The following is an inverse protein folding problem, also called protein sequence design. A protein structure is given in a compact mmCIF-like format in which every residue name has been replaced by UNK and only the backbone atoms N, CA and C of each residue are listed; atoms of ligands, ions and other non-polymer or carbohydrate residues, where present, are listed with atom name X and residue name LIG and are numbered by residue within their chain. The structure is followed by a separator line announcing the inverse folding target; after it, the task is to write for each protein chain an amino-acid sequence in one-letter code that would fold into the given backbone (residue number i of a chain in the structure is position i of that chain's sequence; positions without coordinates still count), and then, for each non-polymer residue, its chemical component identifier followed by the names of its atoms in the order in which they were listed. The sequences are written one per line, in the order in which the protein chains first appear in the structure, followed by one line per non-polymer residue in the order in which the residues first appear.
data_IF_357531039063
#
_entry.id   IF_357531039063
#
_cell.length_a   1.000
_cell.length_b   1.000
_cell.length_c   1.000
_cell.angle_alpha   90.00
_cell.angle_beta   90.00
_cell.angle_gamma   90.00
#
_symmetry.space_group_name_H-M   'P 1'
#
loop_
_entity.id
_entity.type
_entity.pdbx_description
1 polymer ?
#
# COMPACT_ATOMS: atom_id res chain seq x y z
N UNK A 1 -9.36 -17.36 12.33
CA UNK A 1 -8.74 -17.22 13.47
C UNK A 1 -7.24 -16.80 13.01
N UNK A 2 -6.50 -18.03 12.74
CA UNK A 2 -5.06 -17.67 12.05
C UNK A 2 -5.40 -16.49 11.15
N UNK A 3 -6.11 -16.90 10.37
CA UNK A 3 -6.07 -16.24 8.48
C UNK A 3 -6.53 -15.16 8.88
N UNK A 4 -7.71 -14.55 9.73
CA UNK A 4 -8.28 -13.45 9.72
C UNK A 4 -7.16 -12.54 10.83
N UNK A 5 -6.15 -13.16 11.66
CA UNK A 5 -5.58 -12.25 12.71
C UNK A 5 -4.04 -11.78 11.36
N UNK A 6 -4.16 -12.70 10.16
CA UNK A 6 -2.59 -12.17 9.40
C UNK A 6 -3.57 -11.08 8.38
N UNK A 7 -4.93 -10.92 8.03
CA UNK A 7 -5.32 -9.63 7.60
C UNK A 7 -5.27 -8.64 8.29
N UNK A 8 -5.67 -9.09 9.61
CA UNK A 8 -5.85 -7.55 10.12
C UNK A 8 -4.50 -6.92 10.35
N UNK A 9 -3.48 -7.70 10.42
CA UNK A 9 -2.24 -7.25 11.04
C UNK A 9 -1.75 -6.64 9.42
N UNK A 10 -1.96 -7.04 8.33
CA UNK A 10 -1.72 -6.97 7.02
C UNK A 10 -2.06 -5.57 6.74
N UNK A 11 -3.65 -5.17 7.15
CA UNK A 11 -4.32 -3.87 7.08
C UNK A 11 -3.88 -2.99 7.83
N UNK A 12 -3.31 -3.39 9.23
CA UNK A 12 -2.81 -2.27 9.89
C UNK A 12 -1.64 -1.54 9.33
N UNK A 13 -0.96 -2.67 9.16
CA UNK A 13 0.52 -2.02 8.88
C UNK A 13 0.46 -0.91 7.00
N UNK A 14 -0.26 -1.66 6.26
CA UNK A 14 -0.73 -1.02 4.85
C UNK A 14 -1.68 0.44 5.61
N UNK A 15 -2.23 0.61 6.25
CA UNK A 15 -3.01 2.21 6.95
C UNK A 15 -2.05 2.48 7.63
N UNK A 16 -1.34 2.55 8.60
CA UNK A 16 0.09 2.96 8.87
C UNK A 16 0.60 3.32 8.07
N UNK A 17 1.39 2.92 6.77
CA UNK A 17 2.07 2.98 5.86
C UNK A 17 1.45 4.28 4.58
N UNK A 18 0.55 4.15 4.45
CA UNK A 18 -0.47 4.69 3.66
C UNK A 18 -0.66 6.53 4.46
N UNK A 19 -0.94 6.47 5.70
CA UNK A 19 -0.74 7.46 6.73
C UNK A 19 0.37 8.26 6.44
N UNK A 20 1.66 7.76 6.55
CA UNK A 20 3.10 8.08 6.63
C UNK A 20 3.44 8.21 5.51
N UNK A 21 3.03 7.65 4.28
CA UNK A 21 2.64 8.93 3.11
C UNK A 21 2.16 10.47 3.28
N UNK A 22 1.68 10.67 3.48
CA UNK A 22 0.78 11.57 3.53
C UNK A 22 1.62 12.78 4.53
N UNK A 23 2.25 11.95 5.47
CA UNK A 23 3.02 13.15 6.64
C UNK A 23 4.22 13.39 5.71
N UNK A 24 4.71 12.39 5.08
CA UNK A 24 6.30 12.49 4.29
C UNK A 24 6.25 13.67 3.18
N UNK A 25 4.70 13.90 3.05
CA UNK A 25 4.95 14.55 1.01
C UNK A 25 5.45 15.98 1.04
N UNK A 26 5.44 16.50 1.91
CA UNK A 26 6.14 17.83 1.89
C UNK A 26 7.82 17.35 1.90
N UNK A 27 8.32 16.67 2.67
CA UNK A 27 9.78 16.14 2.50
C UNK A 27 10.18 15.54 1.09
N UNK A 28 9.01 14.58 0.96
CA UNK A 28 9.53 13.86 -0.37
C UNK A 28 9.41 14.48 -1.70
N UNK A 29 8.67 15.62 -1.68
CA UNK A 29 8.78 16.96 -2.76
C UNK A 29 9.36 17.70 -2.90
N UNK A 30 10.23 17.87 -1.80
CA UNK A 30 11.68 18.89 -1.39
C UNK A 30 12.74 18.27 -1.89
N UNK A 31 12.51 17.07 -1.78
CA UNK A 31 13.72 16.21 -2.09
C UNK A 31 13.89 15.68 -3.83
N UNK A 32 13.17 16.18 -4.35
CA UNK A 32 13.29 16.64 -5.99
C UNK A 32 13.95 17.79 -6.53
N UNK A 33 14.42 18.47 -5.59
CA UNK A 33 14.88 19.71 -5.95
C UNK A 33 14.36 20.86 -6.87
N UNK A 34 14.84 21.74 -7.25
CA UNK A 34 14.54 22.87 -8.13
C UNK A 34 13.96 22.52 -9.70
N UNK A 35 12.58 21.87 -9.53
CA UNK A 35 11.67 21.46 -10.41
C UNK A 35 10.31 22.12 -10.74
N UNK A 36 9.68 22.50 -11.53
CA UNK A 36 8.47 23.45 -11.98
C UNK A 36 7.76 22.73 -11.09
N UNK A 37 7.05 24.11 -10.59
CA UNK A 37 5.64 24.42 -9.78
C UNK A 37 4.31 23.32 -10.49
N UNK A 38 4.43 23.10 -11.22
CA UNK A 38 3.18 22.28 -11.79
C UNK A 38 3.96 20.61 -11.77
N UNK A 39 5.15 20.59 -12.03
CA UNK A 39 5.59 19.24 -11.58
C UNK A 39 5.68 18.26 -9.90
N UNK A 40 5.70 20.06 -9.23
CA UNK A 40 5.84 19.41 -7.47
C UNK A 40 4.36 19.67 -7.31
N UNK A 41 3.53 20.12 -7.89
CA UNK A 41 1.73 19.59 -7.96
C UNK A 41 1.42 18.10 -8.20
N UNK A 42 2.31 17.70 -9.40
CA UNK A 42 2.05 16.57 -9.95
C UNK A 42 2.84 15.11 -9.22
N UNK A 43 3.51 15.25 -8.35
CA UNK A 43 4.16 14.46 -7.60
C UNK A 43 3.33 14.71 -6.51
N UNK A 44 3.14 15.61 -5.91
CA UNK A 44 2.59 16.03 -4.72
C UNK A 44 0.92 15.11 -4.47
N UNK A 45 0.09 15.51 -5.36
CA UNK A 45 -0.85 14.40 -6.36
C UNK A 45 -0.72 13.31 -6.41
N UNK A 46 0.26 12.24 -6.91
CA UNK A 46 0.45 11.12 -7.11
C UNK A 46 0.88 10.42 -5.84
N UNK A 47 1.77 10.80 -4.59
CA UNK A 47 2.12 10.63 -3.58
C UNK A 47 0.76 10.27 -2.33
N UNK A 48 0.15 11.76 -2.84
CA UNK A 48 -0.97 11.78 -1.57
C UNK A 48 -2.43 10.47 -2.12
N UNK A 49 -2.36 10.54 -3.57
CA UNK A 49 -3.20 9.73 -4.29
C UNK A 49 -2.75 7.82 -3.76
N UNK A 50 -1.34 7.63 -3.84
CA UNK A 50 -0.72 6.65 -3.57
C UNK A 50 -1.52 6.38 -1.75
N UNK A 51 -1.09 7.31 -1.15
CA UNK A 51 -1.49 7.09 0.48
C UNK A 51 -2.55 6.80 0.85
N UNK A 52 -3.72 7.21 0.15
CA UNK A 52 -5.31 7.05 0.23
C UNK A 52 -5.54 5.89 -0.45
N UNK A 53 -4.71 5.51 -1.58
CA UNK A 53 -5.36 4.24 -1.59
C UNK A 53 -4.70 2.85 -0.96
N UNK A 54 -3.63 3.21 -0.14
CA UNK A 54 -3.24 2.19 0.57
C UNK A 54 -4.11 2.07 1.76
N UNK A 55 -4.51 2.91 2.55
CA UNK A 55 -5.35 3.45 3.53
C UNK A 55 -6.44 2.82 3.20
N UNK A 56 -7.69 3.17 2.00
CA UNK A 56 -8.32 2.12 0.94
C UNK A 56 -8.77 0.91 1.33
N UNK A 57 -7.33 -0.13 0.81
CA UNK A 57 -7.08 -1.44 0.58
C UNK A 57 -7.15 -1.47 2.15
N UNK A 58 -6.35 -1.66 2.79
CA UNK A 58 -6.04 -1.95 4.34
C UNK A 58 -7.47 -1.73 5.12
N UNK A 59 -8.90 -0.93 4.73
CA UNK A 59 -10.23 -0.37 5.13
C UNK A 59 -10.77 -1.74 4.58
N UNK A 60 -10.46 -1.76 3.52
CA UNK A 60 -11.32 -2.76 2.52
C UNK A 60 -10.92 -3.96 3.56
N UNK A 61 -10.18 -4.32 3.24
CA UNK A 61 -9.62 -5.92 4.41
C UNK A 61 -10.41 -6.18 5.58
N UNK A 62 -10.52 -4.87 5.98
CA UNK A 62 -10.50 -4.81 7.58
C UNK A 62 -12.00 -5.42 7.85
N UNK A 63 -12.68 -4.61 6.39
CA UNK A 63 -14.55 -4.67 6.29
C UNK A 63 -14.62 -6.39 6.20
N UNK A 64 -14.32 -6.71 5.43
CA UNK A 64 -14.59 -7.86 4.34
C UNK A 64 -14.26 -9.11 5.47
N UNK A 65 -13.06 -8.76 5.98
CA UNK A 65 -12.74 -9.94 6.89
C UNK A 65 -13.52 -10.23 8.62
N UNK A 66 -13.81 -8.70 8.50
CA UNK A 66 -15.31 -8.69 10.19
C UNK A 66 -16.52 -8.86 9.81
N UNK A 67 -16.71 -8.83 8.46
CA UNK A 67 -18.13 -8.81 8.12
C UNK A 67 -18.66 -9.70 6.79
N UNK A 68 -17.95 -10.16 6.29
CA UNK A 68 -18.07 -11.09 5.35
C UNK A 68 -17.50 -12.86 6.03
N UNK A 69 -17.59 -13.31 5.06
CA UNK A 69 -17.70 -15.21 5.66
C UNK A 69 -16.05 -15.40 4.53
N UNK A 70 -15.26 -15.52 5.39
CA UNK A 70 -13.75 -15.92 4.80
C UNK A 70 -13.66 -16.58 3.74
N UNK A 71 -14.52 -17.62 3.71
CA UNK A 71 -14.17 -18.74 2.81
C UNK A 71 -15.23 -18.41 1.52
N UNK A 72 -15.86 -17.47 1.52
CA UNK A 72 -16.57 -17.17 0.39
C UNK A 72 -15.26 -16.20 -0.79
N UNK A 73 -15.67 -16.82 -2.20
CA UNK A 73 -15.04 -16.84 -2.89
C UNK A 73 -14.55 -14.96 -3.20
N UNK A 74 -15.96 -14.20 -3.30
CA UNK A 74 -16.18 -13.02 -3.18
C UNK A 74 -14.62 -12.53 -2.39
N UNK A 75 -14.43 -13.34 -0.88
CA UNK A 75 -13.96 -12.48 0.09
C UNK A 75 -12.11 -12.70 -0.58
N UNK A 76 -11.96 -13.68 -0.77
CA UNK A 76 -10.94 -14.21 -1.37
C UNK A 76 -10.40 -13.46 -2.75
N UNK A 77 -11.26 -13.05 -3.37
CA UNK A 77 -10.84 -12.24 -4.51
C UNK A 77 -10.48 -10.73 -4.33
N UNK A 78 -11.16 -10.33 -3.44
CA UNK A 78 -10.95 -9.09 -3.03
C UNK A 78 -9.55 -9.00 -2.18
N UNK A 79 -9.00 -10.06 -1.39
CA UNK A 79 -7.76 -10.03 -0.93
C UNK A 79 -6.71 -10.61 -1.87
N UNK A 80 -6.92 -11.06 -2.83
CA UNK A 80 -5.89 -11.52 -4.05
C UNK A 80 -5.90 -10.24 -4.81
N UNK A 81 -7.00 -9.35 -5.94
CA UNK A 81 -6.95 -8.31 -6.38
C UNK A 81 -6.19 -7.28 -5.64
N UNK A 82 -6.64 -6.77 -4.51
CA UNK A 82 -5.43 -5.98 -3.30
C UNK A 82 -4.38 -6.18 -3.52
N UNK A 83 -3.59 -7.48 -3.38
CA UNK A 83 -2.45 -7.60 -3.00
C UNK A 83 -1.46 -7.68 -4.35
N UNK A 84 -2.48 -8.28 -5.48
CA UNK A 84 -2.36 -7.76 -7.17
C UNK A 84 -1.83 -5.99 -7.44
N UNK A 85 -2.51 -5.55 -7.04
CA UNK A 85 -2.50 -4.13 -6.88
C UNK A 85 -1.25 -3.55 -6.38
N UNK A 86 -1.18 -4.12 -5.15
CA UNK A 86 -0.19 -3.86 -4.48
C UNK A 86 1.21 -4.53 -4.66
N UNK A 87 1.32 -5.63 -5.64
CA UNK A 87 2.46 -6.32 -6.01
C UNK A 87 2.70 -5.23 -7.45
N UNK A 88 1.45 -4.77 -8.06
CA UNK A 88 1.85 -3.70 -9.49
C UNK A 88 2.50 -2.09 -8.90
N UNK A 89 2.26 -1.81 -7.72
CA UNK A 89 2.66 -0.86 -7.84
C UNK A 89 4.02 -1.22 -6.68
N UNK A 90 4.28 -1.95 -6.46
CA UNK A 90 5.74 -2.58 -5.81
C UNK A 90 7.01 -2.61 -6.82
N UNK A 91 6.41 -3.06 -7.75
CA UNK A 91 7.35 -3.63 -9.07
C UNK A 91 7.35 -2.46 -9.73
N UNK A 92 6.24 -1.32 -9.64
CA UNK A 92 6.63 -0.12 -10.48
C UNK A 92 7.29 0.56 -9.67
N UNK A 93 7.23 1.06 -8.23
CA UNK A 93 8.12 1.75 -7.67
C UNK A 93 9.32 1.48 -7.60
N UNK A 94 9.67 -0.14 -7.34
CA UNK A 94 11.35 -0.82 -7.87
C UNK A 94 11.97 -0.01 -9.34
N UNK A 95 11.12 -0.15 -9.99
CA UNK A 95 11.53 0.23 -11.68
C UNK A 95 11.85 1.44 -11.58
N UNK A 96 10.80 2.43 -10.94
CA UNK A 96 10.96 3.92 -10.54
C UNK A 96 11.61 4.18 -9.69
N UNK A 97 10.67 4.80 -8.38
CA UNK A 97 11.09 5.60 -7.62
C UNK A 97 11.99 5.17 -6.49
N UNK A 98 12.17 3.52 -6.39
CA UNK A 98 13.71 3.19 -5.90
C UNK A 98 14.28 3.47 -5.91
N UNK A 99 14.96 3.68 -7.39
CA UNK A 99 16.27 4.32 -7.84
C UNK A 99 16.60 5.40 -7.54
N UNK A 100 15.49 6.71 -7.12
CA UNK A 100 15.86 7.63 -6.55
C UNK A 100 16.51 7.62 -5.07
N UNK A 101 17.19 8.71 -4.67
CA UNK A 101 17.86 8.51 -3.67
C UNK A 101 16.67 9.06 -2.30
N UNK A 102 15.93 9.29 -2.56
CA UNK A 102 14.36 9.53 -1.40
C UNK A 102 14.25 7.79 -0.96
N UNK A 103 14.33 8.19 0.05
CA UNK A 103 14.74 6.84 1.21
C UNK A 103 13.04 6.11 1.48
N UNK A 104 11.66 6.99 1.39
CA UNK A 104 10.04 6.02 1.02
C UNK A 104 10.11 5.83 0.10
N UNK A 105 10.79 6.09 -1.01
CA UNK A 105 10.36 5.19 -2.28
C UNK A 105 11.42 3.60 -1.88
N UNK A 106 12.47 3.44 -1.32
CA UNK A 106 13.23 2.18 -0.86
C UNK A 106 12.64 1.01 -0.50
N UNK A 107 11.48 1.95 0.43
CA UNK A 107 11.02 0.95 2.30
C UNK A 107 9.65 0.34 1.50
N UNK A 108 8.59 1.45 0.51
CA UNK A 108 7.42 0.93 0.14
C UNK A 108 7.53 -0.16 -0.59
N UNK A 109 8.57 -0.88 -1.39
CA UNK A 109 8.26 -2.33 -2.26
C UNK A 109 8.07 -2.86 -1.01
N UNK A 110 9.13 -3.05 -0.10
CA UNK A 110 9.43 -4.13 1.41
C UNK A 110 8.10 -4.03 1.91
N UNK A 111 7.59 -2.67 2.44
CA UNK A 111 6.01 -2.61 3.06
C UNK A 111 5.09 -3.31 2.39
N UNK A 112 4.88 -3.16 0.93
CA UNK A 112 4.29 -3.94 0.49
C UNK A 112 3.99 -5.30 0.13
N UNK A 113 5.63 -6.03 -0.43
CA UNK A 113 5.46 -7.30 -0.25
C UNK A 113 5.19 -7.80 0.99
N UNK A 114 5.53 -6.96 2.65
CA UNK A 114 5.33 -8.09 3.63
C UNK A 114 3.52 -8.03 4.01
N UNK A 115 2.63 -7.17 3.18
CA UNK A 115 1.40 -6.93 3.37
C UNK A 115 0.67 -8.02 2.30
N UNK A 116 1.79 -8.14 1.04
CA UNK A 116 1.34 -8.85 0.10
C UNK A 116 1.07 -10.78 0.69
N UNK A 117 1.90 -10.65 1.39
CA UNK A 117 2.08 -12.37 1.76
C UNK A 117 1.34 -12.51 2.96
N UNK A 118 1.09 -11.39 4.10
CA UNK A 118 0.07 -11.56 5.27
C UNK A 118 -1.09 -11.77 4.22
N UNK A 119 -1.34 -10.84 3.62
CA UNK A 119 -3.04 -11.46 2.75
C UNK A 119 -2.89 -12.51 1.74
N UNK A 120 -1.86 -13.08 1.00
CA UNK A 120 -1.96 -14.07 0.51
C UNK A 120 -2.35 -15.24 1.45
N UNK A 121 -1.24 -15.44 2.48
CA UNK A 121 -1.35 -16.45 3.87
C UNK A 121 -2.73 -16.83 4.26
N UNK A 122 -3.14 -15.88 4.61
CA UNK A 122 -4.40 -15.72 5.51
C UNK A 122 -5.78 -15.76 4.33
N UNK A 123 -5.71 -15.58 3.44
CA UNK A 123 -6.54 -15.84 2.18
C UNK A 123 -6.71 -17.42 1.81
N UNK A 124 -5.03 -18.62 2.41
CA UNK A 124 -4.82 -19.92 1.87
C UNK A 124 -5.30 -20.58 2.82
N UNK A 125 -5.26 -19.94 4.28
CA UNK A 125 -4.95 -20.95 5.64
C UNK A 125 -6.17 -20.65 6.13
#
# INVERSE_FOLDING_TARGET
MINEILIYIGSAIIIVWGIAHEFATKSVVKGFGDISEDNKKIITLEWIAEGIALCFIGILAIFVTAFGDPTTLTNQLVYWISSGTMLGLGILTLLTGARTPIIPFKICPIVLTVVIILFMLGSLL
#
